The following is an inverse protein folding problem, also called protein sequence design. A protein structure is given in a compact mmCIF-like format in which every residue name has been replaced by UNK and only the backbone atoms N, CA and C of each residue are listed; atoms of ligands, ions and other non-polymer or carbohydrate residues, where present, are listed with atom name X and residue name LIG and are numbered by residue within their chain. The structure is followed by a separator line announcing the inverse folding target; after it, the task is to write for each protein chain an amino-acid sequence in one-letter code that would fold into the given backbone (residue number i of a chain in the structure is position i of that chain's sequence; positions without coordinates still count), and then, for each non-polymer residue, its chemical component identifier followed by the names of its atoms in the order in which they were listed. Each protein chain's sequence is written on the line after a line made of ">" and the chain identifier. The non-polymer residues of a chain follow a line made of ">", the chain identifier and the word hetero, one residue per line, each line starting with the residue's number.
data_IF_419253416495
#
_entry.id   IF_419253416495
#
_cell.length_a   1.000
_cell.length_b   1.000
_cell.length_c   1.000
_cell.angle_alpha   90.00
_cell.angle_beta   90.00
_cell.angle_gamma   90.00
#
_symmetry.space_group_name_H-M   'P 1'
#
loop_
_entity.id
_entity.type
_entity.pdbx_description
1 polymer ?
#
# COMPACT_ATOMS: atom_id res chain seq x y z
N UNK A 1 5.24 -0.43 -9.26
CA UNK A 1 4.97 -0.46 -7.64
C UNK A 1 5.06 0.97 -7.00
N UNK A 2 4.08 1.37 -5.84
CA UNK A 2 3.45 2.73 -4.94
C UNK A 2 4.03 2.76 -3.91
N UNK A 3 4.63 3.50 -3.19
CA UNK A 3 5.20 3.94 -2.11
C UNK A 3 4.22 5.33 -1.84
N UNK A 4 3.23 4.74 -0.30
CA UNK A 4 2.46 5.93 0.24
C UNK A 4 3.12 5.65 1.82
N UNK A 5 3.79 6.86 2.06
CA UNK A 5 4.30 7.41 3.58
C UNK A 5 2.85 7.80 4.35
N UNK A 6 3.04 7.52 5.40
CA UNK A 6 2.16 8.25 6.63
C UNK A 6 2.07 9.79 6.45
N UNK A 7 1.15 10.46 6.80
CA UNK A 7 1.11 11.86 7.41
C UNK A 7 2.26 12.53 8.28
N UNK A 8 3.32 13.17 7.95
CA UNK A 8 4.17 13.60 8.69
C UNK A 8 5.55 12.46 9.05
N UNK A 9 5.35 11.53 8.22
CA UNK A 9 6.16 10.09 8.50
C UNK A 9 6.18 9.32 10.23
N UNK A 10 4.54 10.15 10.28
CA UNK A 10 4.84 9.00 11.58
C UNK A 10 4.20 7.94 11.62
N UNK A 11 5.08 6.95 13.00
CA UNK A 11 5.11 5.62 13.03
C UNK A 11 3.87 5.50 13.89
N UNK A 12 2.96 5.21 12.58
CA UNK A 12 1.54 5.33 13.33
C UNK A 12 1.05 3.42 12.58
N UNK A 13 1.75 2.94 11.83
CA UNK A 13 1.19 1.19 11.22
C UNK A 13 1.63 0.84 12.38
N UNK A 14 0.56 -0.06 12.95
CA UNK A 14 0.56 -1.10 13.96
C UNK A 14 -0.19 -2.39 13.42
N UNK A 15 -0.12 -3.35 14.38
CA UNK A 15 -0.50 -4.88 14.16
C UNK A 15 -2.05 -4.55 13.72
N UNK A 16 -2.84 -3.70 14.27
CA UNK A 16 -3.91 -3.51 13.69
C UNK A 16 -4.33 -2.60 12.55
N UNK A 17 -3.29 -1.96 12.16
CA UNK A 17 -3.45 -0.78 11.10
C UNK A 17 -3.30 -1.76 9.98
N UNK A 18 -2.43 -2.42 10.00
CA UNK A 18 -1.74 -3.66 9.33
C UNK A 18 -3.03 -4.53 8.51
N UNK A 19 -3.64 -4.93 9.63
CA UNK A 19 -4.57 -5.82 9.49
C UNK A 19 -5.84 -5.27 8.67
N UNK A 20 -6.47 -4.06 8.96
CA UNK A 20 -7.21 -2.93 8.52
C UNK A 20 -6.63 -2.75 7.07
N UNK A 21 -5.92 -2.46 6.86
CA UNK A 21 -4.84 -1.62 5.73
C UNK A 21 -5.05 -3.21 4.74
N UNK A 22 -4.49 -4.54 4.94
CA UNK A 22 -4.60 -5.28 3.94
C UNK A 22 -6.29 -5.89 3.79
N UNK A 23 -6.93 -5.66 4.78
CA UNK A 23 -8.37 -6.49 4.31
C UNK A 23 -9.18 -4.96 3.65
N UNK A 24 -8.81 -3.54 3.30
CA UNK A 24 -9.39 -2.98 3.15
C UNK A 24 -9.04 -3.50 1.34
N UNK A 25 -7.95 -3.29 1.05
CA UNK A 25 -6.89 -3.37 0.07
C UNK A 25 -7.33 -4.66 -0.92
N UNK A 26 -7.69 -5.62 -0.10
CA UNK A 26 -8.13 -7.21 -0.43
C UNK A 26 -9.68 -6.93 -0.60
N UNK A 27 -10.75 -5.83 -0.62
CA UNK A 27 -11.79 -5.11 -0.85
C UNK A 27 -12.01 -4.46 -1.79
N UNK A 28 -11.03 -3.84 -2.21
CA UNK A 28 -10.66 -2.86 -3.56
C UNK A 28 -10.73 -3.98 -4.82
N UNK A 29 -9.47 -4.80 -4.26
CA UNK A 29 -9.57 -5.97 -5.19
C UNK A 29 -10.40 -6.42 -5.89
N UNK A 30 -11.65 -6.52 -5.19
CA UNK A 30 -12.92 -7.46 -5.27
C UNK A 30 -13.64 -6.32 -6.33
N UNK A 31 -12.93 -5.21 -6.28
CA UNK A 31 -14.36 -4.23 -6.75
C UNK A 31 -13.72 -3.09 -7.58
N UNK A 32 -12.42 -3.39 -8.41
CA UNK A 32 -11.72 -2.56 -9.19
C UNK A 32 -11.27 -3.58 -9.80
N UNK A 33 -10.59 -3.24 -10.98
CA UNK A 33 -9.32 -3.90 -11.74
C UNK A 33 -8.25 -3.91 -11.51
N UNK A 34 -7.93 -4.10 -10.25
CA UNK A 34 -6.45 -3.57 -9.36
C UNK A 34 -6.30 -5.04 -8.66
N UNK A 35 -4.99 -5.86 -8.96
CA UNK A 35 -4.66 -6.86 -8.38
C UNK A 35 -3.56 -6.22 -7.52
N UNK A 36 -3.21 -6.86 -6.60
CA UNK A 36 -2.43 -6.51 -5.19
C UNK A 36 -1.65 -7.80 -4.95
N UNK A 37 -0.56 -7.60 -6.01
CA UNK A 37 0.70 -8.65 -5.74
C UNK A 37 1.39 -8.64 -4.76
N UNK A 38 1.75 -7.53 -3.82
CA UNK A 38 2.43 -7.68 -2.66
C UNK A 38 2.18 -6.23 -2.54
N UNK A 39 1.89 -6.47 -0.71
CA UNK A 39 2.03 -5.52 0.21
C UNK A 39 2.18 -5.33 1.51
N UNK A 40 3.00 -4.70 1.40
CA UNK A 40 4.82 -4.61 2.39
C UNK A 40 4.58 -3.17 3.24
N UNK A 41 5.08 -3.38 4.54
CA UNK A 41 4.86 -2.26 5.25
C UNK A 41 5.98 -1.60 5.87
N UNK A 42 6.65 -1.05 6.37
CA UNK A 42 7.57 -0.21 7.15
C UNK A 42 6.55 0.69 8.49
N UNK A 43 7.51 0.59 9.39
CA UNK A 43 6.58 1.77 10.40
C UNK A 43 5.96 3.01 9.46
N UNK A 44 6.28 3.73 9.08
CA UNK A 44 5.73 4.91 8.76
C UNK A 44 5.47 4.94 7.04
N UNK A 45 5.74 3.84 6.36
CA UNK A 45 5.34 3.98 4.80
C UNK A 45 4.65 2.37 4.41
N UNK A 46 3.79 2.34 3.13
CA UNK A 46 3.57 1.31 2.52
C UNK A 46 4.19 1.36 1.35
N UNK A 47 4.76 -0.12 0.91
CA UNK A 47 4.74 0.05 -0.23
C UNK A 47 3.59 -1.51 -1.18
N UNK A 48 3.03 -0.94 -2.37
CA UNK A 48 1.59 -1.73 -2.88
C UNK A 48 2.44 -1.95 -4.42
N UNK A 49 3.09 -3.47 -4.45
CA UNK A 49 3.13 -3.82 -5.85
C UNK A 49 1.27 -4.19 -6.47
N UNK A 50 1.28 -3.40 -7.95
CA UNK A 50 -0.02 -3.57 -7.98
C UNK A 50 0.00 -3.97 -9.31
N UNK A 51 -1.31 -4.80 -10.32
CA UNK A 51 -1.21 -5.01 -11.30
C UNK A 51 -2.65 -4.46 -11.85
N UNK A 52 -2.46 -3.91 -12.75
CA UNK A 52 -4.11 -2.96 -13.40
C UNK A 52 -4.15 -3.00 -15.12
N UNK A 53 -4.90 -2.96 -15.22
CA UNK A 53 -5.20 -2.92 -16.77
C UNK A 53 -4.75 -1.47 -17.27
N UNK A 54 -4.14 -1.41 -18.69
CA UNK A 54 -3.64 -0.18 -18.96
C UNK A 54 -4.54 1.03 -19.33
N UNK A 55 -5.71 0.93 -18.97
CA UNK A 55 -6.73 2.09 -19.20
C UNK A 55 -6.77 2.61 -17.42
N UNK A 56 -6.22 2.08 -16.76
CA UNK A 56 -6.30 2.92 -15.52
C UNK A 56 -5.53 3.68 -15.51
N UNK A 57 -5.69 4.99 -15.27
CA UNK A 57 -4.78 5.92 -15.03
C UNK A 57 -4.47 6.27 -13.19
N UNK A 58 -3.42 6.32 -13.31
CA UNK A 58 -2.22 5.47 -11.84
C UNK A 58 -2.94 6.68 -10.76
N UNK A 59 -3.35 8.09 -11.04
CA UNK A 59 -3.76 9.21 -9.85
C UNK A 59 -5.48 8.67 -9.45
N UNK A 60 -6.03 8.04 -10.20
CA UNK A 60 -7.11 7.43 -9.99
C UNK A 60 -7.08 6.49 -9.16
N UNK A 61 -5.84 5.34 -9.65
CA UNK A 61 -5.94 4.06 -8.86
C UNK A 61 -5.09 4.64 -7.25
N UNK A 62 -4.51 5.39 -7.48
CA UNK A 62 -3.78 5.87 -5.71
C UNK A 62 -4.77 6.71 -5.09
N UNK A 63 -5.21 7.74 -5.38
CA UNK A 63 -6.57 8.17 -5.05
C UNK A 63 -7.75 6.86 -4.51
N UNK A 64 -8.09 6.15 -4.95
CA UNK A 64 -9.02 5.38 -4.04
C UNK A 64 -8.09 4.56 -3.22
N UNK A 65 -7.38 3.80 -3.46
CA UNK A 65 -6.35 3.20 -2.34
C UNK A 65 -6.23 4.31 -1.16
N UNK A 66 -5.29 5.27 -1.17
CA UNK A 66 -5.39 6.56 -0.50
C UNK A 66 -6.75 6.88 0.74
N UNK A 67 -7.54 6.82 -0.26
CA UNK A 67 -9.01 7.39 0.39
C UNK A 67 -9.34 6.21 1.31
N UNK A 68 -10.08 4.98 0.57
CA UNK A 68 -10.42 3.86 1.00
C UNK A 68 -9.79 3.41 2.30
N UNK A 69 -8.39 3.43 2.28
CA UNK A 69 -7.66 2.84 3.02
C UNK A 69 -7.63 3.96 4.44
N UNK A 70 -7.66 5.19 4.37
CA UNK A 70 -7.52 6.11 5.24
C UNK A 70 -8.57 6.21 5.92
N UNK A 71 -9.97 6.02 5.27
CA UNK A 71 -11.50 6.04 5.73
C UNK A 71 -11.68 5.06 6.76
N UNK A 72 -11.07 3.57 6.42
CA UNK A 72 -11.31 1.87 7.02
C UNK A 72 -10.43 1.97 8.57
N UNK A 73 -9.39 2.65 8.62
CA UNK A 73 -8.23 3.19 9.31
C UNK A 73 -8.79 3.87 10.23
N UNK A 74 -9.45 5.30 10.01
CA UNK A 74 -9.68 5.90 10.89
C UNK A 74 -11.10 5.93 11.55
N UNK A 75 -11.86 4.52 10.48
CA UNK A 75 -13.18 4.52 11.49
C UNK A 75 -12.71 3.06 12.58
N UNK A 76 -11.90 2.09 11.77
CA UNK A 76 -11.90 0.88 12.86
C UNK A 76 -10.76 1.34 13.92
N UNK A 77 -9.79 2.46 13.57
CA UNK A 77 -8.49 2.76 14.56
C UNK A 77 -8.25 4.10 15.36
N UNK A 78 -9.80 4.24 15.55
CA UNK A 78 -9.77 5.91 16.29
C UNK A 78 -8.67 6.62 16.90
N UNK A 79 -7.80 5.54 17.57
CA UNK A 79 -6.58 6.00 18.18
C UNK A 79 -5.79 6.72 17.16
N UNK A 80 -5.99 6.38 15.92
CA UNK A 80 -4.60 6.90 15.18
C UNK A 80 -5.79 8.26 14.25
N UNK A 81 -6.27 8.71 14.64
CA UNK A 81 -7.03 10.01 14.04
C UNK A 81 -6.48 11.38 15.37
N UNK A 82 -6.13 10.65 16.65
CA UNK A 82 -5.51 11.74 17.69
C UNK A 82 -4.11 11.65 17.83
N UNK A 83 -3.54 10.29 16.68
CA UNK A 83 -2.07 10.70 16.18
C UNK A 83 -2.17 11.88 15.10
N UNK A 84 -2.86 11.58 14.24
CA UNK A 84 -2.92 12.26 13.22
C UNK A 84 -4.18 13.47 13.17
N UNK A 85 -4.04 14.53 14.00
CA UNK A 85 -5.19 15.56 14.05
C UNK A 85 -5.39 15.97 13.27
N UNK A 86 -4.91 16.42 12.28
CA UNK A 86 -4.91 16.53 10.69
C UNK A 86 -6.24 16.25 10.01
N UNK A 87 -6.71 14.87 10.55
CA UNK A 87 -7.50 13.98 9.65
C UNK A 87 -7.07 13.39 8.62
N UNK A 88 -5.94 13.30 7.65
CA UNK A 88 -4.98 12.78 6.79
C UNK A 88 -4.29 11.76 7.52
N UNK A 89 -4.29 10.58 7.16
CA UNK A 89 -3.39 9.36 7.43
C UNK A 89 -2.30 9.33 6.69
N UNK A 90 -2.41 9.46 5.03
CA UNK A 90 -1.01 9.67 4.27
C UNK A 90 -0.55 10.48 4.24
N UNK A 91 0.61 11.45 3.93
CA UNK A 91 1.30 12.45 3.26
C UNK A 91 0.39 12.89 1.83
N UNK A 92 0.76 13.99 1.49
CA UNK A 92 0.09 14.26 0.18
C UNK A 92 0.75 13.52 -1.39
N UNK A 93 2.27 13.55 -1.18
CA UNK A 93 2.37 12.66 -1.98
C UNK A 93 2.73 11.46 -1.89
N UNK A 94 3.20 10.70 -3.09
CA UNK A 94 3.44 9.20 -3.27
C UNK A 94 4.31 9.14 -3.98
N UNK A 95 5.23 7.61 -4.41
CA UNK A 95 6.03 7.43 -5.58
C UNK A 95 5.52 6.47 -6.02
N UNK A 96 5.76 6.65 -7.20
CA UNK A 96 5.45 5.28 -8.63
C UNK A 96 5.51 5.21 -9.58
N UNK A 97 6.18 3.68 -9.58
CA UNK A 97 6.92 3.31 -10.89
C UNK A 97 6.61 2.07 -11.95
N UNK A 98 6.61 1.78 -12.96
CA UNK A 98 6.43 0.39 -13.60
C UNK A 98 7.41 -0.30 -12.95
N UNK A 99 6.83 -1.67 -13.14
CA UNK A 99 7.99 -2.99 -12.83
C UNK A 99 7.70 -3.39 -13.88
N UNK A 100 8.62 -3.98 -14.53
CA UNK A 100 9.35 -5.08 -15.46
C UNK A 100 9.19 -6.58 -15.40
N UNK A 101 8.87 -7.17 -16.17
CA UNK A 101 8.99 -9.14 -16.12
C UNK A 101 10.30 -9.23 -16.02
N UNK A 102 11.23 -8.56 -16.65
CA UNK A 102 12.28 -8.86 -17.18
C UNK A 102 13.23 -9.37 -15.75
N UNK A 103 12.93 -9.24 -14.54
CA UNK A 103 13.76 -9.35 -13.53
C UNK A 103 12.39 -10.58 -12.80
N UNK A 104 12.69 -11.77 -12.57
CA UNK A 104 11.79 -12.72 -11.89
C UNK A 104 10.84 -12.02 -11.01
N UNK A 105 9.87 -12.61 -10.52
CA UNK A 105 9.10 -12.45 -9.73
C UNK A 105 9.87 -11.89 -7.86
N UNK A 106 10.70 -12.97 -8.20
CA UNK A 106 11.96 -12.99 -7.04
C UNK A 106 12.77 -11.76 -7.18
N UNK A 107 13.11 -10.98 -8.16
CA UNK A 107 13.67 -9.91 -8.34
C UNK A 107 12.86 -8.56 -8.08
N UNK A 108 11.44 -8.61 -8.06
CA UNK A 108 10.27 -7.68 -8.11
C UNK A 108 10.44 -8.02 -6.55
N UNK A 109 10.23 -8.93 -5.88
CA UNK A 109 10.48 -9.03 -4.34
C UNK A 109 11.51 -8.90 -3.71
N UNK A 110 13.01 -8.88 -4.52
CA UNK A 110 14.26 -8.61 -3.67
C UNK A 110 14.34 -6.79 -3.83
N UNK A 111 13.90 -6.11 -4.91
CA UNK A 111 13.70 -5.23 -5.29
C UNK A 111 12.63 -4.07 -4.45
N UNK A 112 11.14 -4.62 -4.12
CA UNK A 112 10.20 -3.86 -2.59
C UNK A 112 10.63 -4.37 -1.43
N UNK A 113 11.48 -5.35 -1.12
CA UNK A 113 12.32 -5.61 0.37
C UNK A 113 13.50 -4.96 0.49
N UNK A 114 14.09 -4.56 -1.25
CA UNK A 114 15.27 -3.64 -0.54
C UNK A 114 15.09 -2.04 -0.23
N UNK A 115 13.36 -1.50 -0.80
CA UNK A 115 13.41 -0.51 -0.81
C UNK A 115 12.87 -0.26 0.72
N UNK A 116 12.21 -0.57 1.49
CA UNK A 116 12.28 -0.61 2.99
C UNK A 116 13.57 -0.66 3.85
N UNK A 117 13.56 -0.35 4.78
CA UNK A 117 14.55 -0.71 5.96
C UNK A 117 14.81 -2.13 6.39
N UNK A 118 15.36 -2.74 5.94
CA UNK A 118 15.77 -4.36 6.04
C UNK A 118 15.37 -4.66 7.11
N UNK A 119 15.13 -3.87 8.19
CA UNK A 119 15.00 -4.59 9.37
C UNK A 119 13.65 -4.44 10.32
N UNK A 120 13.18 -3.49 9.84
CA UNK A 120 11.33 -3.30 9.67
C UNK A 120 10.69 -4.00 8.74
N UNK A 121 10.49 -4.27 7.65
CA UNK A 121 9.69 -4.65 6.49
C UNK A 121 9.06 -5.75 6.92
N UNK A 122 7.30 -5.33 7.15
CA UNK A 122 6.60 -6.38 7.83
C UNK A 122 5.49 -6.92 6.16
N UNK A 123 5.58 -7.87 5.36
CA UNK A 123 5.04 -8.37 4.33
C UNK A 123 3.63 -8.95 4.43
N UNK A 124 2.78 -8.05 4.35
CA UNK A 124 1.32 -8.44 4.67
C UNK A 124 0.59 -9.72 3.70
N UNK A 125 0.80 -9.34 2.64
CA UNK A 125 0.19 -10.24 1.38
C UNK A 125 1.06 -10.23 -0.10
N UNK A 126 1.37 -11.38 -0.55
CA UNK A 126 1.53 -11.58 -1.60
C UNK A 126 0.80 -12.57 -2.47
N UNK A 127 1.04 -12.20 -3.48
CA UNK A 127 0.45 -13.53 -4.75
C UNK A 127 0.96 -13.15 -6.02
N UNK A 128 0.59 -14.17 -6.89
CA UNK A 128 0.91 -14.54 -8.31
C UNK A 128 0.50 -13.26 -9.05
N UNK A 129 1.49 -12.73 -10.16
CA UNK A 129 0.88 -12.51 -11.41
C UNK A 129 -0.16 -13.04 -12.13
N UNK A 130 -1.25 -12.16 -12.55
CA UNK A 130 -1.98 -12.95 -13.26
C UNK A 130 -1.97 -12.60 -14.64
N UNK A 131 -2.20 -14.07 -15.74
CA UNK A 131 -1.93 -13.67 -17.03
C UNK A 131 -3.49 -13.68 -17.39
N UNK A 132 -3.65 -12.87 -17.93
CA UNK A 132 -4.72 -12.37 -18.60
C UNK A 132 -4.97 -13.58 -20.03
#
# INVERSE_FOLDING_TARGET
>A
HLVCPTKYRRVVITDKVDKILKETCLGIALRYEMHFLEIGTDHDHVHFLIQTIPMTLPTNMVRKIKSLTSKEIFDQAPEIKKQLWGGEFWSDGYYISTVGKNGSETAIQEYVKGQGRQKEYIKLHKDQLQLF
#
